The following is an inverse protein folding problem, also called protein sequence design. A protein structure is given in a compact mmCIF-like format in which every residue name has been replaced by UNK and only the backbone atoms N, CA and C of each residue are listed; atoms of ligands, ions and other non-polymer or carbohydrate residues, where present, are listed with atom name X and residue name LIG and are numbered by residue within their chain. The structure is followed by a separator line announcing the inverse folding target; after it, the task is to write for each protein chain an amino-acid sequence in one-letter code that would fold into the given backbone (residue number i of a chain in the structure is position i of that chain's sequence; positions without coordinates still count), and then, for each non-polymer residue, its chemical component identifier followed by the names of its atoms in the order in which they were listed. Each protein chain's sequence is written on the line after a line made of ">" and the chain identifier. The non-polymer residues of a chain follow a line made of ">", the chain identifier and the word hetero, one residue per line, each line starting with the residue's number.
data_IF_332918063098
#
_entry.id   IF_332918063098
#
_cell.length_a   1.000
_cell.length_b   1.000
_cell.length_c   1.000
_cell.angle_alpha   90.00
_cell.angle_beta   90.00
_cell.angle_gamma   90.00
#
_symmetry.space_group_name_H-M   'P 1'
#
loop_
_entity.id
_entity.type
_entity.pdbx_description
1 polymer ?
#
# COMPACT_ATOMS: atom_id res chain seq x y z
N UNK A 1 -15.23 10.72 -6.39
CA UNK A 1 -15.58 9.77 -5.12
C UNK A 1 -13.82 9.05 -4.80
N UNK A 2 -13.81 9.06 -4.03
CA UNK A 2 -12.54 8.18 -3.06
C UNK A 2 -12.69 6.97 -2.85
N UNK A 3 -12.08 5.99 -3.60
CA UNK A 3 -12.06 4.38 -3.70
C UNK A 3 -10.79 4.20 -2.92
N UNK A 4 -10.93 3.40 -1.77
CA UNK A 4 -9.23 2.69 -1.36
C UNK A 4 -9.43 1.47 -1.17
N UNK A 5 -8.43 0.50 -2.22
CA UNK A 5 -8.66 -0.72 -2.60
C UNK A 5 -6.82 -1.01 -1.50
N UNK A 6 -7.05 -2.72 -1.00
CA UNK A 6 -5.94 -3.21 -0.38
C UNK A 6 -5.80 -4.60 -1.08
N UNK A 7 -5.21 -5.78 -0.53
CA UNK A 7 -4.81 -6.65 -0.83
C UNK A 7 -4.59 -7.34 -2.51
N UNK A 8 -4.16 -7.10 -2.70
CA UNK A 8 -3.68 -7.18 -4.10
C UNK A 8 -2.91 -8.56 -4.25
N UNK A 9 -1.64 -8.36 -3.68
CA UNK A 9 -0.53 -9.66 -4.07
C UNK A 9 -0.02 -9.49 -5.18
N UNK A 10 -0.03 -8.35 -5.50
CA UNK A 10 0.70 -8.70 -7.22
C UNK A 10 -0.02 -9.60 -8.46
N UNK A 11 -1.31 -9.36 -8.13
CA UNK A 11 -2.10 -10.60 -9.04
C UNK A 11 -2.40 -9.35 -9.51
N UNK A 12 -2.35 -8.78 -11.13
CA UNK A 12 -2.71 -8.28 -12.06
C UNK A 12 -4.47 -8.62 -12.61
N UNK A 13 -4.43 -9.78 -12.82
CA UNK A 13 -5.46 -10.12 -13.47
C UNK A 13 -7.10 -9.97 -12.70
N UNK A 14 -6.75 -9.79 -11.47
CA UNK A 14 -7.61 -10.13 -10.00
C UNK A 14 -7.54 -8.61 -10.19
N UNK A 15 -6.81 -7.80 -10.07
CA UNK A 15 -6.56 -6.55 -9.97
C UNK A 15 -7.40 -5.67 -11.12
N UNK A 16 -7.45 -5.98 -12.55
CA UNK A 16 -7.95 -5.52 -13.61
C UNK A 16 -9.56 -6.15 -13.36
N UNK A 17 -9.95 -7.04 -12.72
CA UNK A 17 -11.32 -7.36 -13.02
C UNK A 17 -12.02 -6.18 -11.63
N UNK A 18 -11.52 -6.73 -10.85
CA UNK A 18 -11.69 -6.35 -9.75
C UNK A 18 -12.46 -4.76 -10.03
N UNK A 19 -10.84 -3.83 -10.37
CA UNK A 19 -10.83 -2.42 -10.69
C UNK A 19 -12.39 -2.14 -11.86
N UNK A 20 -12.45 -2.88 -12.89
CA UNK A 20 -13.60 -2.74 -13.94
C UNK A 20 -14.88 -2.94 -13.03
N UNK A 21 -15.10 -3.92 -11.72
CA UNK A 21 -16.16 -4.00 -11.14
C UNK A 21 -17.04 -2.64 -10.52
N UNK A 22 -15.90 -2.20 -9.66
CA UNK A 22 -16.04 -0.85 -9.15
C UNK A 22 -16.70 0.39 -10.33
N UNK A 23 -16.59 0.14 -11.45
CA UNK A 23 -17.54 0.99 -12.77
C UNK A 23 -17.51 2.88 -12.36
N UNK A 24 -15.71 2.68 -12.04
CA UNK A 24 -15.53 4.11 -11.53
C UNK A 24 -15.31 5.20 -12.76
N UNK A 25 -16.00 6.22 -12.58
CA UNK A 25 -16.26 7.34 -13.52
C UNK A 25 -15.20 8.25 -13.43
N UNK A 26 -14.89 9.16 -14.80
CA UNK A 26 -13.65 9.79 -14.80
C UNK A 26 -13.26 10.62 -13.86
N UNK A 27 -13.61 11.16 -12.83
CA UNK A 27 -13.85 12.49 -11.39
C UNK A 27 -13.38 11.04 -10.34
N UNK A 28 -13.50 9.85 -10.51
CA UNK A 28 -13.52 8.91 -9.23
C UNK A 28 -12.06 8.98 -9.09
N UNK A 29 -11.35 9.07 -7.47
CA UNK A 29 -9.74 8.79 -7.26
C UNK A 29 -9.65 7.23 -6.71
N UNK A 30 -9.07 6.75 -6.73
CA UNK A 30 -8.61 4.91 -6.43
C UNK A 30 -7.18 5.18 -5.71
N UNK A 31 -6.96 5.04 -4.34
CA UNK A 31 -6.00 5.08 -3.51
C UNK A 31 -5.38 3.34 -3.54
N UNK A 32 -4.36 3.16 -3.50
CA UNK A 32 -4.37 1.69 -3.36
C UNK A 32 -3.05 1.29 -1.92
N UNK A 33 -3.52 0.94 -1.19
CA UNK A 33 -2.75 1.02 0.10
C UNK A 33 -1.94 -0.30 0.28
N UNK A 34 -0.85 -0.47 -0.70
CA UNK A 34 0.02 -1.75 -0.32
C UNK A 34 -0.30 -2.78 -0.87
N UNK A 35 0.93 -3.51 -1.14
CA UNK A 35 0.47 -5.06 -1.82
C UNK A 35 0.66 -4.80 -3.48
N UNK A 36 0.89 -4.04 -4.00
CA UNK A 36 1.47 -3.76 -5.75
C UNK A 36 2.32 -4.59 -5.80
N UNK A 37 3.52 -4.58 -5.36
CA UNK A 37 4.68 -5.46 -5.32
C UNK A 37 4.52 -6.66 -4.74
N UNK A 38 3.35 -7.37 -4.88
CA UNK A 38 3.72 -8.54 -4.10
C UNK A 38 3.88 -9.95 -4.75
N UNK A 39 3.26 -10.13 -5.37
CA UNK A 39 4.12 -11.14 -6.91
C UNK A 39 4.98 -10.58 -8.44
N UNK A 40 4.62 -11.60 -9.19
CA UNK A 40 5.34 -11.48 -10.40
C UNK A 40 4.76 -10.68 -11.03
N UNK A 41 2.77 -10.74 -10.96
CA UNK A 41 1.82 -9.38 -11.85
C UNK A 41 1.89 -7.85 -11.03
N UNK A 42 3.16 -7.78 -9.86
CA UNK A 42 2.93 -6.75 -9.18
C UNK A 42 3.55 -5.49 -10.13
N UNK A 43 4.41 -6.00 -11.11
CA UNK A 43 5.20 -4.61 -11.75
C UNK A 43 4.40 -4.24 -13.08
N UNK A 44 3.45 -5.35 -13.20
CA UNK A 44 2.45 -4.68 -14.27
C UNK A 44 1.41 -3.90 -13.89
N UNK A 45 1.33 -4.37 -12.50
CA UNK A 45 0.56 -3.26 -11.56
C UNK A 45 0.91 -1.89 -11.13
N UNK A 46 1.93 -1.82 -11.34
CA UNK A 46 2.73 -0.46 -11.15
C UNK A 46 2.73 0.06 -12.08
N UNK A 47 3.21 -0.56 -13.35
CA UNK A 47 3.00 0.18 -14.33
C UNK A 47 1.52 0.50 -15.14
N UNK A 48 0.68 -0.10 -14.66
CA UNK A 48 -1.18 0.08 -14.91
C UNK A 48 -1.09 1.50 -14.07
N UNK A 49 -0.69 1.37 -12.53
CA UNK A 49 -0.91 2.70 -11.85
C UNK A 49 -0.60 3.81 -12.09
N UNK A 50 0.70 3.71 -12.73
CA UNK A 50 1.57 5.05 -13.45
C UNK A 50 1.29 5.53 -14.26
N UNK A 51 0.35 4.63 -15.47
CA UNK A 51 -0.30 5.07 -16.40
C UNK A 51 -1.67 5.87 -16.45
N UNK A 52 -2.22 5.93 -15.17
CA UNK A 52 -3.11 6.91 -15.12
C UNK A 52 -3.65 7.52 -13.90
N UNK A 53 -4.38 8.90 -14.17
CA UNK A 53 -3.87 9.63 -13.45
C UNK A 53 -4.77 10.21 -12.15
N UNK A 54 -5.41 9.30 -12.01
CA UNK A 54 -6.60 9.33 -11.09
C UNK A 54 -6.56 7.40 -9.83
N UNK A 55 -5.06 7.21 -10.29
CA UNK A 55 -4.63 5.70 -9.31
C UNK A 55 -3.73 6.42 -8.99
N UNK A 56 -3.84 6.70 -7.08
CA UNK A 56 -3.04 7.12 -6.27
C UNK A 56 -2.05 5.68 -5.45
N UNK A 57 -0.62 5.03 -5.53
CA UNK A 57 -0.70 3.77 -4.96
C UNK A 57 0.26 4.96 -3.59
N UNK A 58 0.09 3.81 -2.41
CA UNK A 58 0.57 4.21 -1.01
C UNK A 58 1.08 3.07 -0.80
N UNK A 59 2.91 3.52 -0.61
CA UNK A 59 3.70 2.15 -0.29
C UNK A 59 3.38 1.61 0.69
N UNK A 60 3.51 0.07 0.61
CA UNK A 60 3.71 -0.55 1.87
C UNK A 60 4.72 -1.20 2.04
N UNK A 61 5.04 -2.18 2.98
CA UNK A 61 6.72 -2.58 3.31
C UNK A 61 7.27 -3.44 1.97
N UNK A 62 6.70 -4.17 1.03
CA UNK A 62 7.64 -4.43 -0.24
C UNK A 62 7.66 -3.18 -1.34
N UNK A 63 6.74 -2.18 -1.20
CA UNK A 63 6.96 -1.35 -2.48
C UNK A 63 8.47 -0.27 -1.78
N UNK A 64 8.74 -0.13 -0.12
CA UNK A 64 9.69 0.68 0.22
C UNK A 64 10.96 0.18 0.02
N UNK A 65 11.25 -1.68 0.43
CA UNK A 65 12.22 -2.13 -0.07
C UNK A 65 12.15 -2.28 -1.36
N UNK A 66 11.66 -2.43 -2.73
CA UNK A 66 11.83 -1.89 -3.43
C UNK A 66 12.35 -1.20 -4.51
N UNK A 67 12.04 0.37 -3.84
CA UNK A 67 12.86 1.99 -4.27
C UNK A 67 14.16 1.62 -3.99
N UNK A 68 14.42 0.69 -2.67
CA UNK A 68 15.95 0.75 -2.11
C UNK A 68 16.69 0.06 -2.89
N UNK A 69 15.86 -1.65 -3.16
CA UNK A 69 17.23 -2.96 -3.96
C UNK A 69 16.90 -2.52 -5.61
N UNK A 70 15.74 -2.11 -6.05
CA UNK A 70 15.57 -1.79 -7.25
C UNK A 70 16.64 -0.64 -7.91
N UNK A 71 16.95 0.63 -7.43
CA UNK A 71 17.36 1.66 -7.76
C UNK A 71 19.05 1.19 -7.41
N UNK A 72 19.31 0.42 -6.24
CA UNK A 72 20.89 0.05 -6.07
C UNK A 72 20.98 -1.62 -7.63
N UNK A 73 20.26 -1.91 -7.54
CA UNK A 73 20.13 -2.78 -9.16
C UNK A 73 20.41 -1.98 -10.49
N UNK A 74 20.03 -1.02 -10.32
CA UNK A 74 19.76 -0.33 -11.74
C UNK A 74 21.09 1.09 -11.63
N UNK A 75 21.30 1.52 -10.33
CA UNK A 75 22.35 2.52 -10.43
C UNK A 75 23.82 2.15 -9.89
N UNK A 76 24.18 0.83 -9.77
CA UNK A 76 24.95 -0.25 -8.64
C UNK A 76 26.25 0.76 -8.43
N UNK A 77 26.74 1.31 -9.41
CA UNK A 77 27.89 2.16 -9.32
C UNK A 77 27.86 3.63 -8.75
N UNK A 78 26.50 4.19 -8.40
CA UNK A 78 26.45 5.16 -7.32
C UNK A 78 26.50 4.61 -5.62
N UNK A 79 26.72 3.61 -5.15
CA UNK A 79 26.88 3.00 -4.10
C UNK A 79 28.25 3.08 -3.72
N UNK A 80 28.48 3.19 -2.11
CA UNK A 80 30.13 3.02 -1.95
C UNK A 80 29.97 1.81 -1.18
N UNK A 81 28.39 1.00 -0.31
CA UNK A 81 28.27 0.31 0.64
C UNK A 81 28.00 -1.05 -0.15
N UNK A 82 28.16 -1.57 -1.16
CA UNK A 82 27.63 -2.34 -1.92
C UNK A 82 27.16 -3.77 -0.93
N UNK A 83 28.45 -4.35 -0.15
CA UNK A 83 28.19 -5.34 0.15
C UNK A 83 27.31 -5.41 1.45
N UNK A 84 27.18 -4.34 1.78
CA UNK A 84 25.64 -4.13 3.09
C UNK A 84 24.66 -4.41 2.69
N UNK A 85 24.06 -3.60 1.01
CA UNK A 85 22.93 -3.52 0.38
C UNK A 85 22.86 -5.03 -0.30
N UNK A 86 23.81 -5.73 -0.43
CA UNK A 86 23.77 -6.66 -0.85
C UNK A 86 23.01 -8.01 -0.08
N UNK A 87 23.28 -8.02 0.97
CA UNK A 87 23.35 -8.94 2.69
C UNK A 87 21.90 -8.09 2.72
N UNK A 88 21.42 -6.96 2.64
CA UNK A 88 20.08 -6.62 3.27
C UNK A 88 19.17 -7.23 1.63
N UNK A 89 19.40 -7.04 0.74
CA UNK A 89 18.68 -7.26 -0.80
C UNK A 89 18.67 -9.17 -0.74
N UNK A 90 19.71 -9.79 -0.32
CA UNK A 90 19.59 -10.85 0.27
C UNK A 90 17.90 -11.75 0.91
N UNK A 91 18.07 -10.93 1.86
CA UNK A 91 16.98 -10.92 3.20
C UNK A 91 15.89 -10.53 2.19
N UNK A 92 15.51 -9.71 1.58
CA UNK A 92 14.73 -8.97 0.79
C UNK A 92 13.81 -10.16 -0.55
N UNK A 93 14.98 -10.73 -0.91
CA UNK A 93 14.46 -11.93 -1.90
C UNK A 93 14.20 -12.89 -1.09
N UNK A 94 14.30 -13.46 0.29
CA UNK A 94 13.55 -14.40 0.97
C UNK A 94 12.25 -14.05 1.30
N UNK A 95 12.17 -12.81 1.41
CA UNK A 95 10.80 -12.40 2.15
C UNK A 95 9.69 -11.70 1.25
N UNK A 96 10.17 -11.99 -0.12
CA UNK A 96 9.09 -12.21 -1.17
C UNK A 96 9.56 -11.02 -2.42
N UNK A 97 10.70 -10.49 -2.00
CA UNK A 97 11.34 -9.40 -3.15
C UNK A 97 12.14 -9.77 -4.49
N UNK A 98 11.78 -11.58 -4.39
CA UNK A 98 13.21 -12.05 -5.62
C UNK A 98 11.90 -11.79 -6.90
N UNK A 99 10.56 -12.22 -7.16
CA UNK A 99 9.77 -11.92 -7.88
C UNK A 99 9.48 -10.80 -8.42
N UNK A 100 9.66 -9.54 -7.47
CA UNK A 100 10.07 -8.36 -8.02
C UNK A 100 10.60 -7.70 -8.76
N UNK A 101 12.05 -8.03 -8.18
CA UNK A 101 13.29 -7.99 -8.62
C UNK A 101 13.13 -8.69 -10.29
N UNK A 102 12.74 -9.78 -10.55
CA UNK A 102 12.98 -10.57 -12.07
C UNK A 102 11.63 -9.93 -12.78
N UNK A 103 10.60 -9.18 -12.01
CA UNK A 103 9.52 -8.67 -12.90
C UNK A 103 10.65 -7.26 -13.62
N UNK A 104 10.74 -6.36 -12.79
CA UNK A 104 11.79 -5.52 -13.25
C UNK A 104 12.82 -5.63 -14.01
N UNK A 105 13.76 -6.45 -13.64
CA UNK A 105 14.88 -7.35 -14.63
C UNK A 105 14.06 -7.15 -16.20
N UNK A 106 13.02 -7.55 -16.40
CA UNK A 106 12.71 -8.11 -17.60
C UNK A 106 12.17 -6.63 -17.97
N UNK A 107 11.98 -5.63 -17.97
CA UNK A 107 11.97 -4.61 -17.84
C UNK A 107 13.11 -3.74 -19.46
N UNK A 108 12.39 -2.88 -20.33
CA UNK A 108 13.11 -2.17 -21.11
C UNK A 108 14.04 -1.12 -20.14
N UNK A 109 14.84 -0.51 -20.82
CA UNK A 109 15.76 0.48 -19.86
C UNK A 109 15.17 1.90 -19.95
N UNK A 110 14.27 2.08 -20.31
CA UNK A 110 13.07 3.59 -20.60
C UNK A 110 12.25 3.28 -19.66
N UNK A 111 11.96 1.83 -19.60
CA UNK A 111 10.58 1.37 -18.25
C UNK A 111 11.38 1.13 -16.74
N UNK A 112 12.69 0.53 -16.92
CA UNK A 112 13.37 0.59 -15.11
C UNK A 112 13.25 2.24 -15.03
N UNK A 113 14.05 3.07 -15.42
CA UNK A 113 14.03 4.50 -15.58
C UNK A 113 13.01 5.20 -14.63
N UNK A 114 11.62 4.78 -15.72
CA UNK A 114 10.49 5.18 -15.40
C UNK A 114 10.12 4.48 -13.78
N UNK A 115 10.15 4.00 -13.21
CA UNK A 115 9.75 3.04 -12.21
C UNK A 115 10.48 3.26 -11.01
N UNK A 116 12.13 3.31 -11.35
CA UNK A 116 12.84 3.81 -10.07
C UNK A 116 12.45 5.16 -10.29
N UNK A 117 12.67 5.88 -10.97
CA UNK A 117 12.07 7.52 -10.54
C UNK A 117 11.08 7.53 -9.90
N UNK A 118 9.60 7.04 -10.32
CA UNK A 118 8.35 6.63 -9.91
C UNK A 118 8.44 6.41 -8.18
N UNK A 119 9.09 5.53 -7.84
CA UNK A 119 8.97 4.88 -6.75
C UNK A 119 9.68 5.41 -5.42
N UNK A 120 10.62 6.18 -6.07
CA UNK A 120 11.41 7.69 -5.74
C UNK A 120 11.02 8.81 -5.08
N UNK A 121 10.28 9.25 -6.19
CA UNK A 121 9.41 10.59 -6.30
C UNK A 121 7.54 10.80 -6.22
N UNK A 122 7.25 9.98 -6.81
CA UNK A 122 5.69 9.85 -6.44
C UNK A 122 4.83 8.82 -5.49
N UNK A 123 5.66 8.08 -5.17
CA UNK A 123 5.01 7.13 -4.28
C UNK A 123 4.75 7.70 -2.91
N UNK A 124 3.81 7.89 -2.71
CA UNK A 124 3.46 8.52 -1.17
C UNK A 124 3.38 7.14 -0.45
N UNK A 125 4.21 8.01 1.44
CA UNK A 125 3.79 6.44 2.54
C UNK A 125 2.08 6.79 3.30
N UNK A 126 2.14 7.97 3.23
CA UNK A 126 0.32 7.64 3.66
C UNK A 126 0.08 9.19 2.96
N UNK A 127 -1.72 9.90 3.24
CA UNK A 127 -2.27 10.54 2.49
C UNK A 127 -3.30 11.03 3.71
N UNK A 128 -3.26 12.49 3.72
CA UNK A 128 -4.37 13.02 4.17
C UNK A 128 -5.68 13.22 3.40
N UNK A 129 -6.90 13.15 3.72
CA UNK A 129 -7.68 13.54 2.60
C UNK A 129 -9.28 13.94 3.18
N UNK A 130 -10.44 14.41 2.25
CA UNK A 130 -11.49 14.65 2.88
C UNK A 130 -12.32 13.94 2.08
N UNK A 131 -13.44 13.48 2.77
CA UNK A 131 -14.32 12.61 2.00
C UNK A 131 -15.57 12.25 2.87
N UNK A 132 -16.97 12.65 2.03
CA UNK A 132 -18.08 12.25 2.66
C UNK A 132 -18.46 13.46 3.79
N UNK A 133 -17.70 14.34 3.96
CA UNK A 133 -17.77 15.23 5.16
C UNK A 133 -16.68 14.63 6.59
N UNK A 134 -16.03 13.50 6.34
CA UNK A 134 -15.04 12.96 7.02
C UNK A 134 -13.51 13.12 6.74
N UNK A 135 -12.69 13.36 7.35
CA UNK A 135 -11.30 13.53 7.10
C UNK A 135 -10.67 11.97 7.58
N UNK A 136 -9.31 11.46 6.84
CA UNK A 136 -8.65 10.81 6.59
C UNK A 136 -7.58 10.63 6.55
N UNK A 137 -6.95 9.90 7.69
CA UNK A 137 -5.04 9.28 7.07
C UNK A 137 -5.11 7.91 6.60
N UNK A 138 -4.65 7.54 5.28
CA UNK A 138 -4.53 6.30 4.60
C UNK A 138 -2.99 6.18 4.85
N UNK A 139 -3.07 4.87 5.67
CA UNK A 139 -1.79 4.39 5.53
C UNK A 139 -1.47 2.47 5.64
N UNK A 140 -0.82 2.20 4.71
CA UNK A 140 -0.46 0.49 4.59
C UNK A 140 -0.66 -0.05 6.23
N UNK A 141 0.46 0.16 7.01
CA UNK A 141 0.36 -0.50 8.63
C UNK A 141 -0.26 0.19 9.34
N UNK A 142 -0.73 1.38 9.34
CA UNK A 142 -1.59 2.19 10.17
C UNK A 142 -0.35 3.32 10.43
N UNK A 143 -0.32 3.71 12.29
CA UNK A 143 0.16 4.75 12.49
C UNK A 143 1.42 4.33 13.50
N UNK A 144 2.66 3.47 13.36
CA UNK A 144 3.35 2.87 14.37
C UNK A 144 3.70 4.03 15.36
N UNK A 145 4.12 3.70 16.52
CA UNK A 145 3.89 4.54 18.26
C UNK A 145 3.21 5.78 17.78
N UNK A 146 1.80 5.37 17.44
CA UNK A 146 0.79 6.28 17.44
C UNK A 146 1.06 7.24 18.48
N UNK A 147 1.12 8.69 18.50
CA UNK A 147 0.79 9.67 19.30
C UNK A 147 -0.26 10.68 18.59
N UNK A 148 -1.72 11.34 18.83
CA UNK A 148 -2.42 12.38 18.38
C UNK A 148 -1.76 13.69 18.61
N UNK A 149 -0.67 14.01 19.20
CA UNK A 149 -0.23 15.03 19.03
C UNK A 149 0.67 15.12 17.82
N UNK A 150 1.45 14.23 17.57
CA UNK A 150 2.32 14.01 16.63
C UNK A 150 2.08 13.81 14.97
N UNK A 151 2.75 14.93 14.06
CA UNK A 151 2.21 15.54 12.63
C UNK A 151 2.66 14.33 12.16
N UNK A 152 1.27 14.01 10.99
CA UNK A 152 1.78 12.57 10.03
C UNK A 152 3.46 12.73 9.56
N UNK A 153 3.36 14.19 8.82
CA UNK A 153 5.54 14.33 8.70
C UNK A 153 6.32 13.83 9.68
N UNK A 154 5.75 13.22 10.55
CA UNK A 154 6.89 12.75 11.77
C UNK A 154 7.41 11.74 11.75
N UNK A 155 6.44 10.72 11.48
CA UNK A 155 6.12 9.24 11.42
C UNK A 155 7.56 8.87 10.43
N UNK A 156 8.25 8.22 10.83
CA UNK A 156 9.25 7.23 10.00
C UNK A 156 8.65 6.30 9.15
N UNK A 157 9.22 5.81 7.93
CA UNK A 157 8.40 5.41 6.93
C UNK A 157 8.42 4.02 7.35
N UNK A 158 9.10 3.41 8.19
CA UNK A 158 8.94 2.15 9.17
C UNK A 158 7.26 2.13 9.63
N UNK A 159 7.52 3.19 10.20
CA UNK A 159 5.85 3.45 11.05
C UNK A 159 4.89 3.10 10.55
N UNK A 160 5.33 4.27 9.27
CA UNK A 160 4.04 3.79 8.33
C UNK A 160 3.84 2.71 7.13
N UNK A 161 4.83 1.88 7.49
CA UNK A 161 4.52 0.28 6.45
C UNK A 161 5.03 -0.72 7.29
N UNK A 162 5.51 -1.02 8.48
CA UNK A 162 5.98 -1.94 9.38
C UNK A 162 5.97 -1.76 10.76
N UNK A 163 5.17 -0.84 11.46
CA UNK A 163 5.01 -0.20 12.76
C UNK A 163 3.87 -1.00 13.16
N UNK A 164 4.21 -0.55 14.92
CA UNK A 164 3.77 -1.44 15.76
C UNK A 164 2.10 -1.00 16.09
N UNK A 165 0.85 -1.01 15.43
CA UNK A 165 -0.17 -0.24 15.24
C UNK A 165 -0.91 -0.76 15.96
N UNK A 166 -1.76 -0.02 16.78
CA UNK A 166 -2.92 -0.79 17.60
C UNK A 166 -4.49 -0.53 17.23
N UNK A 167 -5.76 -1.11 16.69
CA UNK A 167 -6.68 -0.07 16.10
C UNK A 167 -7.44 0.56 17.67
N UNK A 168 -6.78 0.55 19.06
CA UNK A 168 -7.51 1.05 20.11
C UNK A 168 -6.70 2.81 20.20
N UNK A 169 -5.64 2.80 19.38
CA UNK A 169 -5.27 4.32 19.04
C UNK A 169 -5.87 5.21 18.05
N UNK A 170 -6.16 5.98 18.16
CA UNK A 170 -6.76 6.78 17.14
C UNK A 170 -7.24 8.57 16.81
N UNK A 171 -7.24 9.15 16.42
CA UNK A 171 -7.07 10.17 16.20
C UNK A 171 -9.41 10.22 16.96
N UNK A 172 -9.52 11.74 17.69
CA UNK A 172 -10.81 12.20 18.12
C UNK A 172 -11.63 12.97 16.74
N UNK A 173 -10.59 13.40 15.46
CA UNK A 173 -11.30 14.19 14.82
C UNK A 173 -11.57 13.69 13.48
N UNK A 174 -10.45 13.04 13.27
CA UNK A 174 -10.26 12.05 11.93
C UNK A 174 -10.00 10.47 11.78
N UNK A 175 -10.55 9.81 10.57
CA UNK A 175 -10.29 8.42 10.66
C UNK A 175 -8.50 7.91 10.20
N UNK A 176 -8.56 7.11 10.89
CA UNK A 176 -7.15 6.38 10.47
C UNK A 176 -7.93 4.97 9.83
N UNK A 177 -6.95 4.99 8.44
CA UNK A 177 -7.55 4.23 7.50
C UNK A 177 -6.31 3.22 7.49
N UNK A 178 -5.91 1.59 7.80
CA UNK A 178 -5.02 0.61 7.53
C UNK A 178 -5.12 0.08 6.28
N UNK A 179 -3.98 -0.58 5.68
CA UNK A 179 -4.69 -1.52 4.29
C UNK A 179 -4.23 -2.74 4.52
N UNK A 180 -3.00 -2.81 6.16
CA UNK A 180 -3.27 -4.63 6.15
C UNK A 180 -2.22 -4.50 7.47
N UNK A 181 -3.31 -4.97 8.33
CA UNK A 181 -2.85 -5.35 10.29
C UNK A 181 -2.53 -6.91 10.09
N UNK A 182 -1.85 -7.52 9.55
CA UNK A 182 -2.20 -9.14 9.64
C UNK A 182 -2.18 -9.59 11.12
N UNK A 183 -1.54 -9.33 11.84
CA UNK A 183 -1.17 -9.60 13.62
C UNK A 183 -2.50 -9.25 14.04
N UNK A 184 -3.51 -8.49 13.60
CA UNK A 184 -4.63 -7.96 14.84
C UNK A 184 -5.90 -9.08 14.10
N UNK A 185 -6.25 -9.16 14.73
CA UNK A 185 -7.77 -9.97 15.06
C UNK A 185 -8.47 -9.38 15.69
N UNK A 186 -9.94 -8.65 14.85
CA UNK A 186 -11.11 -7.99 15.61
C UNK A 186 -11.94 -9.07 16.78
N UNK A 187 -11.82 -8.61 17.75
CA UNK A 187 -12.49 -8.97 19.12
C UNK A 187 -14.21 -10.15 18.60
N UNK A 188 -14.36 -9.66 17.83
CA UNK A 188 -15.86 -9.14 17.41
C UNK A 188 -16.21 -10.19 16.24
N UNK A 189 -17.57 -11.81 16.29
CA UNK A 189 -17.70 -12.39 15.40
C UNK A 189 -17.90 -11.76 14.22
N UNK A 190 -18.51 -10.74 14.00
CA UNK A 190 -19.05 -9.71 13.35
C UNK A 190 -18.16 -9.53 11.65
N UNK A 191 -16.91 -9.46 12.01
CA UNK A 191 -15.80 -8.77 11.31
C UNK A 191 -14.95 -9.60 10.73
N UNK A 192 -15.35 -11.40 11.05
CA UNK A 192 -14.62 -12.57 10.06
C UNK A 192 -14.89 -12.10 8.62
N UNK A 193 -13.60 -12.18 7.49
CA UNK A 193 -13.71 -12.09 5.93
C UNK A 193 -14.47 -10.68 5.73
N UNK A 194 -14.40 -9.89 6.93
CA UNK A 194 -15.05 -8.24 6.31
C UNK A 194 -13.81 -7.00 7.27
N UNK A 195 -13.92 -6.18 6.14
CA UNK A 195 -13.19 -4.72 6.50
C UNK A 195 -13.86 -4.19 8.32
N UNK A 196 -12.97 -4.31 9.02
CA UNK A 196 -13.20 -4.12 10.47
C UNK A 196 -13.48 -2.85 10.57
N UNK A 197 -13.91 -2.14 11.12
CA UNK A 197 -14.69 -0.86 11.78
C UNK A 197 -14.97 -0.67 12.91
N UNK A 198 -13.66 0.05 13.84
CA UNK A 198 -13.73 0.66 14.31
C UNK A 198 -13.76 2.06 15.57
N UNK A 199 -13.44 2.60 16.04
CA UNK A 199 -13.46 4.34 16.73
C UNK A 199 -12.86 4.76 15.33
N UNK A 200 -13.02 5.64 14.84
CA UNK A 200 -12.12 6.22 14.19
C UNK A 200 -10.94 5.21 13.66
N UNK A 201 -11.36 4.63 13.31
CA UNK A 201 -10.17 3.33 12.73
C UNK A 201 -11.00 2.41 11.42
N UNK A 202 -10.63 2.42 10.42
CA UNK A 202 -10.86 0.97 9.59
C UNK A 202 -9.57 0.21 8.78
N UNK A 203 -9.69 -1.04 9.67
CA UNK A 203 -8.58 -1.75 8.90
C UNK A 203 -9.20 -3.08 7.49
N UNK A 204 -8.56 -2.58 6.87
CA UNK A 204 -9.08 -3.43 5.33
C UNK A 204 -8.72 -4.75 5.39
N UNK A 205 -7.36 -4.78 5.30
CA UNK A 205 -6.93 -6.40 5.96
C UNK A 205 -6.42 -6.60 7.27
N UNK A 206 -6.70 -7.59 7.71
CA UNK A 206 -6.07 -7.70 9.34
C UNK A 206 -6.03 -9.80 9.02
N UNK A 207 -6.26 -10.17 10.23
CA UNK A 207 -5.36 -11.65 10.43
C UNK A 207 -6.76 -12.38 9.93
N UNK A 208 -8.31 -12.57 9.67
CA UNK A 208 -9.24 -12.85 9.21
C UNK A 208 -9.91 -12.69 8.24
N UNK A 209 -9.61 -11.28 7.60
CA UNK A 209 -9.72 -10.78 6.17
C UNK A 209 -8.51 -10.30 5.35
N UNK A 210 -7.90 -11.18 4.67
CA UNK A 210 -6.89 -11.01 3.46
C UNK A 210 -7.17 -11.12 2.36
N UNK A 211 -8.15 -10.74 1.69
CA UNK A 211 -8.41 -10.70 0.57
C UNK A 211 -8.49 -9.15 -0.31
N UNK A 212 -8.61 -9.34 -2.07
CA UNK A 212 -8.97 -7.73 -2.35
C UNK A 212 -10.60 -6.90 -1.81
N UNK A 213 -10.05 -6.00 -1.30
CA UNK A 213 -11.61 -5.33 -0.75
C UNK A 213 -10.89 -4.09 -1.53
N UNK A 214 -12.38 -3.32 -1.68
CA UNK A 214 -12.14 -1.54 -1.48
C UNK A 214 -13.07 -0.91 -0.38
N UNK A 215 -13.18 0.11 -0.64
CA UNK A 215 -14.01 0.77 0.26
C UNK A 215 -14.17 2.34 -0.25
N UNK A 216 -15.37 2.57 -0.41
CA UNK A 216 -15.81 4.17 -0.48
C UNK A 216 -15.80 4.87 0.22
N UNK A 217 -14.94 5.94 0.65
CA UNK A 217 -14.93 6.85 1.57
C UNK A 217 -16.18 7.86 1.74
N UNK A 218 -16.46 8.09 0.58
CA UNK A 218 -17.82 9.44 0.78
C UNK A 218 -19.12 8.42 1.33
N UNK A 219 -19.68 7.35 1.30
CA UNK A 219 -20.48 6.58 2.19
C UNK A 219 -19.99 5.60 2.95
N UNK A 220 -18.45 4.59 2.96
CA UNK A 220 -18.22 3.76 4.06
C UNK A 220 -18.74 2.25 3.12
N UNK A 221 -18.92 2.52 1.34
CA UNK A 221 -19.28 1.48 1.13
C UNK A 221 -18.20 0.26 0.67
N UNK A 222 -18.32 -0.67 1.17
CA UNK A 222 -17.41 -1.87 1.19
C UNK A 222 -18.02 -2.64 0.05
N UNK A 223 -16.43 -2.93 -1.19
CA UNK A 223 -16.76 -3.56 -2.11
C UNK A 223 -15.60 -5.42 -1.79
N UNK A 224 -15.71 -6.05 -2.35
CA UNK A 224 -15.08 -7.26 -2.51
C UNK A 224 -15.10 -8.63 -3.13
N UNK A 225 -13.65 -8.84 -3.90
CA UNK A 225 -12.98 -9.45 -5.09
C UNK A 225 -14.03 -11.17 -4.59
N UNK A 226 -14.46 -11.58 -5.48
CA UNK A 226 -15.08 -13.22 -5.77
C UNK A 226 -13.72 -14.02 -5.87
#
# INVERSE_FOLDING_TARGET
>A
MIYVMTGLKGDFEKYLEFKKSLNLKGPDDLFILGGILGAKGGMDILLNAMSEENVFPIAGKQELLASKFLDFMYNKDKYDNEDEIKAEMAEWFRDGGYPIAQGFMALDDEQKEMVIDYLREDFTLCEELSAGGQDFVLAYAGLGDFDPDRNIDEYTPEDLTQGDYTPNCYFDEKFILCGNLTDFEPDEDGFADKIYHGENVVVMNHKTNDRLCCIRLNDMKEYYAD
#
